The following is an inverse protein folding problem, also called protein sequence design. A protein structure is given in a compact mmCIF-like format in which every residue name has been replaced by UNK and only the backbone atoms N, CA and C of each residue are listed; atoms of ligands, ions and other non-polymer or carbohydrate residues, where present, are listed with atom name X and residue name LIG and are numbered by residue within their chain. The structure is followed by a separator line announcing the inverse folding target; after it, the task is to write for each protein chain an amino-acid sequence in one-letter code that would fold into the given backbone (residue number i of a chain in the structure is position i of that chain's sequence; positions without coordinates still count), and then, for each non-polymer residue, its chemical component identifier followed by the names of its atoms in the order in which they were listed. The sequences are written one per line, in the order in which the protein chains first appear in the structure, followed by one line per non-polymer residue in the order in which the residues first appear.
data_IF_905230883463
#
_entry.id   IF_905230883463
#
_cell.length_a   1.000
_cell.length_b   1.000
_cell.length_c   1.000
_cell.angle_alpha   90.00
_cell.angle_beta   90.00
_cell.angle_gamma   90.00
#
_symmetry.space_group_name_H-M   'P 1'
#
loop_
_entity.id
_entity.type
_entity.pdbx_description
1 polymer ?
#
# COMPACT_ATOMS: atom_id res chain seq x y z
N UNK A 1 7.06 -13.96 -30.63
CA UNK A 1 8.16 -14.97 -31.43
C UNK A 1 8.30 -16.38 -29.78
N UNK A 2 8.54 -17.22 -30.41
CA UNK A 2 8.77 -18.24 -28.81
C UNK A 2 10.09 -18.11 -28.86
N UNK A 3 10.14 -18.37 -27.31
CA UNK A 3 11.54 -18.33 -27.00
C UNK A 3 12.19 -19.64 -27.29
N UNK A 4 13.59 -18.67 -27.25
CA UNK A 4 14.77 -20.00 -26.96
C UNK A 4 14.64 -21.05 -26.25
N UNK A 5 14.55 -20.96 -25.06
CA UNK A 5 13.66 -22.36 -23.94
C UNK A 5 12.82 -23.17 -24.37
N UNK A 6 11.86 -22.41 -24.72
CA UNK A 6 10.56 -23.19 -25.40
C UNK A 6 11.28 -23.92 -26.42
N UNK A 7 11.49 -23.52 -27.25
CA UNK A 7 12.24 -24.05 -28.06
C UNK A 7 12.92 -25.41 -28.24
N UNK A 8 13.87 -25.48 -27.21
CA UNK A 8 14.24 -26.55 -26.17
C UNK A 8 13.81 -27.51 -25.48
N UNK A 9 12.81 -27.33 -25.34
CA UNK A 9 11.86 -27.94 -24.65
C UNK A 9 10.64 -28.73 -26.01
N UNK A 10 10.53 -28.02 -26.52
CA UNK A 10 9.88 -28.82 -27.88
C UNK A 10 10.43 -30.15 -28.87
N UNK A 11 12.35 -29.64 -28.28
CA UNK A 11 13.29 -30.77 -28.95
C UNK A 11 13.38 -32.02 -28.15
N UNK A 12 13.21 -31.48 -27.40
CA UNK A 12 13.44 -32.43 -25.90
C UNK A 12 12.21 -33.72 -25.83
N UNK A 13 10.78 -33.38 -26.11
CA UNK A 13 10.02 -33.98 -26.00
C UNK A 13 9.66 -34.52 -27.25
N UNK A 14 9.62 -33.99 -28.18
CA UNK A 14 10.46 -34.88 -29.77
C UNK A 14 11.21 -35.72 -29.84
N UNK A 15 12.49 -35.97 -29.41
CA UNK A 15 13.46 -36.73 -29.33
C UNK A 15 13.56 -37.42 -28.10
N UNK A 16 12.69 -37.81 -27.33
CA UNK A 16 12.64 -38.56 -26.15
C UNK A 16 13.87 -38.08 -25.07
N UNK A 17 14.37 -36.92 -24.65
CA UNK A 17 15.27 -36.34 -23.99
C UNK A 17 16.58 -36.57 -24.47
N UNK A 18 16.44 -36.24 -26.17
CA UNK A 18 17.75 -37.11 -27.29
C UNK A 18 18.18 -38.24 -27.14
N UNK A 19 17.32 -39.41 -26.87
CA UNK A 19 17.29 -40.62 -27.41
C UNK A 19 17.38 -40.91 -28.98
N UNK A 20 16.35 -40.84 -29.40
CA UNK A 20 15.92 -40.48 -30.98
C UNK A 20 16.73 -39.70 -31.84
N UNK A 21 18.29 -40.27 -31.78
CA UNK A 21 19.26 -39.11 -32.25
C UNK A 21 19.05 -38.88 -33.18
N UNK A 22 18.50 -39.31 -34.94
CA UNK A 22 18.23 -39.36 -35.80
C UNK A 22 17.34 -37.89 -36.45
N UNK A 23 16.84 -37.84 -35.25
CA UNK A 23 15.77 -36.70 -35.28
C UNK A 23 16.14 -35.19 -34.63
N UNK A 24 17.66 -35.36 -33.69
CA UNK A 24 18.03 -34.13 -33.31
C UNK A 24 18.27 -32.94 -34.21
N UNK A 25 19.21 -33.30 -35.17
CA UNK A 25 19.69 -32.56 -36.62
C UNK A 25 18.21 -31.47 -37.05
N UNK A 26 17.60 -32.51 -37.22
CA UNK A 26 16.05 -32.05 -38.23
C UNK A 26 16.04 -30.83 -37.10
N UNK A 27 15.18 -30.94 -35.77
CA UNK A 27 14.47 -30.00 -35.24
C UNK A 27 15.51 -28.80 -35.08
N UNK A 28 17.00 -29.09 -34.12
CA UNK A 28 18.01 -28.12 -34.05
C UNK A 28 17.96 -27.16 -35.42
N UNK A 29 18.16 -27.53 -36.41
CA UNK A 29 17.80 -26.78 -38.01
C UNK A 29 16.75 -25.81 -38.16
N UNK A 30 15.49 -26.37 -37.57
CA UNK A 30 14.41 -25.99 -37.80
C UNK A 30 13.75 -25.19 -37.11
N UNK A 31 14.50 -25.10 -35.74
CA UNK A 31 14.10 -24.34 -34.96
C UNK A 31 15.07 -23.20 -34.17
N UNK A 32 15.90 -23.08 -35.23
CA UNK A 32 17.58 -22.29 -35.49
C UNK A 32 18.15 -22.25 -34.50
N UNK A 33 18.38 -23.64 -33.50
CA UNK A 33 19.22 -23.64 -32.17
C UNK A 33 20.51 -24.90 -32.77
N UNK A 34 21.26 -24.50 -32.14
CA UNK A 34 22.64 -25.65 -32.10
C UNK A 34 22.41 -26.53 -31.35
N UNK A 35 22.84 -27.65 -31.99
CA UNK A 35 22.93 -28.98 -31.06
C UNK A 35 23.45 -28.70 -29.77
N UNK A 36 24.67 -27.96 -29.79
CA UNK A 36 25.49 -27.76 -28.48
C UNK A 36 24.37 -26.93 -27.31
N UNK A 37 23.29 -26.04 -27.27
CA UNK A 37 22.16 -25.43 -26.44
C UNK A 37 21.49 -26.98 -26.27
N UNK A 38 21.39 -27.56 -27.14
CA UNK A 38 20.46 -28.68 -26.86
C UNK A 38 20.78 -29.54 -26.04
N UNK A 39 22.13 -29.89 -26.12
CA UNK A 39 22.46 -30.90 -25.14
C UNK A 39 23.28 -30.27 -23.79
N UNK A 40 23.43 -28.45 -23.64
CA UNK A 40 23.42 -27.98 -22.82
C UNK A 40 22.37 -28.09 -22.01
N UNK A 41 20.73 -27.68 -22.63
CA UNK A 41 19.50 -27.56 -21.96
C UNK A 41 19.41 -29.37 -21.37
N UNK A 42 19.83 -30.16 -21.74
CA UNK A 42 19.66 -31.59 -21.31
C UNK A 42 20.23 -31.72 -19.54
N UNK A 43 21.77 -31.44 -19.88
CA UNK A 43 22.64 -31.28 -18.64
C UNK A 43 21.59 -30.44 -17.47
N UNK A 44 21.17 -29.17 -18.09
CA UNK A 44 20.41 -28.39 -16.83
C UNK A 44 19.01 -28.70 -16.66
N UNK A 45 18.54 -29.37 -17.47
CA UNK A 45 17.16 -29.90 -17.50
C UNK A 45 16.87 -30.29 -15.99
N UNK A 46 17.81 -31.17 -15.39
CA UNK A 46 17.12 -31.88 -14.14
C UNK A 46 18.40 -31.44 -13.12
N UNK A 47 18.92 -29.92 -13.07
CA UNK A 47 19.77 -29.91 -12.29
C UNK A 47 18.29 -28.56 -11.57
N UNK A 48 18.55 -29.40 -9.91
CA UNK A 48 17.41 -28.29 -9.44
C UNK A 48 17.95 -26.88 -9.15
N UNK A 49 16.66 -25.86 -9.16
CA UNK A 49 16.77 -24.52 -9.76
C UNK A 49 17.77 -23.84 -8.31
N UNK A 50 18.72 -22.92 -8.87
CA UNK A 50 19.69 -22.26 -7.83
C UNK A 50 18.98 -21.80 -6.23
N UNK A 51 17.82 -21.27 -6.57
CA UNK A 51 17.07 -21.03 -5.52
C UNK A 51 16.49 -22.00 -5.08
N UNK A 52 15.98 -23.02 -5.04
CA UNK A 52 15.03 -24.10 -4.90
C UNK A 52 15.08 -24.31 -3.36
N UNK A 53 15.91 -24.42 -2.56
CA UNK A 53 16.05 -24.45 -1.08
C UNK A 53 15.67 -23.38 -0.80
N UNK A 54 15.80 -21.74 -0.75
CA UNK A 54 15.52 -21.01 -0.17
C UNK A 54 13.60 -20.88 -0.84
N UNK A 55 13.38 -20.96 -2.05
CA UNK A 55 12.04 -21.51 -2.04
C UNK A 55 11.59 -22.28 -0.71
N UNK A 56 11.60 -23.47 -0.98
CA UNK A 56 11.42 -24.08 -0.09
C UNK A 56 11.20 -23.44 1.04
N UNK A 57 12.05 -22.59 1.98
CA UNK A 57 11.91 -22.16 3.30
C UNK A 57 10.81 -21.18 2.77
N UNK A 58 10.93 -19.83 2.19
CA UNK A 58 9.88 -19.35 2.43
C UNK A 58 8.80 -19.63 2.02
N UNK A 59 8.02 -20.88 1.33
CA UNK A 59 6.85 -21.96 1.54
C UNK A 59 6.91 -22.30 2.91
N UNK A 60 7.48 -22.91 3.31
CA UNK A 60 7.32 -23.34 5.17
C UNK A 60 7.09 -21.94 5.86
N UNK A 61 7.88 -20.88 5.59
CA UNK A 61 7.46 -19.59 6.09
C UNK A 61 5.83 -18.83 5.91
N UNK A 62 5.56 -18.94 4.54
CA UNK A 62 4.66 -19.03 4.47
C UNK A 62 3.52 -19.44 4.95
N UNK A 63 3.63 -20.58 4.82
CA UNK A 63 2.32 -22.05 5.41
C UNK A 63 2.02 -22.36 6.99
N UNK A 64 3.46 -21.65 7.47
CA UNK A 64 3.57 -21.49 8.74
C UNK A 64 2.24 -20.89 9.54
N UNK A 65 1.55 -19.89 9.25
CA UNK A 65 0.87 -18.86 9.57
C UNK A 65 -0.21 -18.29 8.27
N UNK A 66 -1.39 -18.23 8.47
CA UNK A 66 -2.32 -18.16 7.43
C UNK A 66 -2.28 -16.25 7.29
N UNK A 67 -1.87 -15.45 8.59
CA UNK A 67 -1.39 -14.44 8.22
C UNK A 67 -0.27 -14.03 7.36
N UNK A 68 0.31 -15.02 7.31
CA UNK A 68 2.01 -14.95 6.33
C UNK A 68 1.74 -14.69 4.72
N UNK A 69 0.42 -14.91 4.30
CA UNK A 69 -0.07 -14.49 3.18
C UNK A 69 -0.03 -12.99 2.96
N UNK A 70 0.16 -12.39 3.73
CA UNK A 70 0.45 -10.63 3.48
C UNK A 70 1.90 -10.17 3.56
N UNK A 71 2.86 -10.89 3.67
CA UNK A 71 4.27 -10.87 4.07
C UNK A 71 4.77 -10.13 2.75
N UNK A 72 5.14 -9.16 2.93
CA UNK A 72 5.96 -8.32 1.80
C UNK A 72 7.25 -8.97 1.59
N UNK A 73 8.15 -8.53 1.12
CA UNK A 73 9.91 -8.38 0.58
C UNK A 73 10.35 -8.46 2.06
N UNK A 74 10.22 -7.00 2.39
CA UNK A 74 10.83 -7.31 3.93
C UNK A 74 10.81 -8.19 5.40
N UNK A 75 9.06 -8.63 5.92
CA UNK A 75 8.79 -9.20 6.67
C UNK A 75 9.47 -10.69 6.31
N UNK A 76 9.27 -11.11 5.05
CA UNK A 76 9.77 -12.43 4.69
C UNK A 76 11.30 -12.42 4.64
N UNK A 77 12.20 -11.56 3.91
CA UNK A 77 13.64 -11.40 4.29
C UNK A 77 14.07 -11.50 6.01
N UNK A 78 13.40 -10.56 6.30
CA UNK A 78 13.51 -10.53 8.10
C UNK A 78 13.20 -12.22 8.68
N UNK A 79 12.46 -12.92 8.95
CA UNK A 79 11.92 -14.19 8.99
C UNK A 79 12.85 -14.91 9.00
N UNK A 80 13.43 -15.09 7.17
CA UNK A 80 14.37 -16.02 7.09
C UNK A 80 15.86 -15.42 7.98
N UNK A 81 15.81 -14.45 8.18
CA UNK A 81 17.08 -13.97 9.04
C UNK A 81 17.29 -14.48 10.54
N UNK A 82 15.91 -14.30 11.01
CA UNK A 82 15.23 -14.90 12.41
C UNK A 82 15.88 -16.41 12.39
N UNK A 83 14.98 -17.25 11.32
CA UNK A 83 15.35 -18.48 11.49
C UNK A 83 16.88 -19.41 11.40
N UNK A 84 17.63 -18.30 9.57
CA UNK A 84 19.17 -18.55 10.77
C UNK A 84 19.73 -18.13 11.22
N UNK A 85 19.30 -17.36 12.08
CA UNK A 85 20.21 -16.75 13.59
C UNK A 85 19.94 -17.92 14.48
N UNK A 86 18.29 -18.28 14.46
CA UNK A 86 17.88 -19.44 15.24
C UNK A 86 18.76 -20.74 15.16
N UNK A 87 19.45 -21.04 14.14
CA UNK A 87 20.08 -22.57 13.06
C UNK A 87 19.00 -23.41 12.84
N UNK A 88 17.51 -22.87 12.25
CA UNK A 88 16.75 -23.68 11.82
C UNK A 88 16.21 -23.71 10.59
N UNK A 89 17.33 -22.89 9.88
CA UNK A 89 17.84 -22.70 8.20
C UNK A 89 19.45 -22.95 8.32
N UNK A 90 19.76 -24.05 7.48
CA UNK A 90 21.41 -23.49 7.26
C UNK A 90 21.88 -23.25 5.48
N UNK A 91 20.88 -22.84 5.40
CA UNK A 91 21.25 -22.06 3.88
C UNK A 91 21.64 -20.23 3.69
N UNK A 92 22.43 -20.39 2.80
CA UNK A 92 22.85 -18.69 2.74
C UNK A 92 22.00 -17.74 2.29
N UNK A 93 21.35 -16.50 3.13
CA UNK A 93 20.14 -16.09 2.63
C UNK A 93 21.10 -14.67 2.18
N UNK A 94 20.71 -14.77 0.66
CA UNK A 94 21.00 -13.47 -0.33
C UNK A 94 20.48 -12.23 0.06
N UNK A 95 20.76 -11.25 -0.67
CA UNK A 95 20.22 -9.73 -0.36
C UNK A 95 18.64 -9.89 -0.90
N UNK A 96 18.11 -9.03 0.03
CA UNK A 96 16.79 -8.49 -0.11
C UNK A 96 16.34 -8.32 -1.68
N UNK A 97 16.84 -8.12 -2.48
CA UNK A 97 16.56 -7.96 -3.44
C UNK A 97 16.40 -9.10 -4.62
N UNK A 98 17.49 -9.84 -4.56
CA UNK A 98 16.94 -11.39 -4.37
C UNK A 98 16.51 -12.31 -3.69
N UNK A 99 16.01 -12.31 -2.75
CA UNK A 99 14.56 -12.61 -2.27
C UNK A 99 13.08 -11.91 -2.75
N UNK A 100 13.28 -10.82 -3.09
CA UNK A 100 12.29 -10.69 -3.78
C UNK A 100 11.98 -10.90 -5.09
N UNK A 101 13.25 -11.50 -6.08
CA UNK A 101 13.18 -11.82 -7.31
C UNK A 101 12.55 -13.10 -7.18
N UNK A 102 12.88 -14.17 -6.25
CA UNK A 102 12.61 -15.05 -5.54
C UNK A 102 11.13 -15.41 -5.82
N UNK A 103 10.76 -15.28 -4.84
CA UNK A 103 9.32 -14.76 -4.51
C UNK A 103 8.52 -14.34 -5.36
N UNK A 104 8.54 -13.25 -6.63
CA UNK A 104 8.11 -13.41 -7.63
C UNK A 104 8.18 -14.83 -8.28
N UNK A 105 8.78 -15.19 -8.58
CA UNK A 105 9.07 -16.57 -9.30
C UNK A 105 8.37 -17.50 -8.51
N UNK A 106 8.23 -17.73 -7.45
CA UNK A 106 7.33 -18.73 -6.78
C UNK A 106 5.99 -18.43 -6.47
N UNK A 107 5.58 -16.60 -6.76
CA UNK A 107 4.12 -16.62 -6.88
C UNK A 107 3.76 -16.13 -5.17
N UNK A 108 4.67 -15.62 -5.10
CA UNK A 108 4.35 -15.29 -3.54
C UNK A 108 4.26 -13.19 -3.17
N UNK A 109 4.48 -12.77 -4.13
CA UNK A 109 4.15 -10.92 -4.11
C UNK A 109 2.66 -11.28 -4.80
N UNK A 110 1.71 -10.77 -4.11
CA UNK A 110 0.08 -10.70 -3.95
C UNK A 110 1.26 -8.85 -4.58
N UNK A 111 -0.21 -8.92 -6.18
CA UNK A 111 -0.48 -7.40 -6.54
C UNK A 111 -1.91 -7.40 -6.34
N UNK A 112 -1.93 -6.54 -4.99
CA UNK A 112 -3.18 -6.03 -4.91
C UNK A 112 -3.83 -5.58 -6.49
N UNK A 113 -4.75 -6.48 -6.66
CA UNK A 113 -5.45 -6.52 -7.90
C UNK A 113 -6.54 -4.75 -7.49
N UNK A 114 -6.10 -3.21 -7.99
CA UNK A 114 -6.56 -1.85 -7.80
C UNK A 114 -8.07 -2.30 -8.34
N UNK A 115 -8.67 -1.98 -7.42
CA UNK A 115 -10.33 -2.12 -7.68
C UNK A 115 -10.56 -0.89 -8.32
N UNK A 116 -10.78 -0.67 -9.58
CA UNK A 116 -11.17 1.22 -9.73
C UNK A 116 -12.49 1.96 -8.92
N UNK A 117 -13.65 1.01 -8.25
CA UNK A 117 -14.69 1.50 -7.79
C UNK A 117 -14.45 2.00 -7.04
N UNK A 118 -13.61 3.02 -6.74
CA UNK A 118 -13.68 4.30 -5.57
C UNK A 118 -15.07 5.28 -5.20
N UNK A 119 -15.39 4.82 -4.28
CA UNK A 119 -17.13 4.69 -3.84
C UNK A 119 -17.03 6.74 -4.08
N UNK A 120 -15.94 7.38 -3.54
CA UNK A 120 -15.63 9.03 -3.97
C UNK A 120 -15.49 8.94 -5.27
N UNK A 121 -16.58 9.57 -5.55
CA UNK A 121 -16.16 10.57 -7.08
C UNK A 121 -15.56 12.00 -6.33
N UNK A 122 -14.89 12.47 -7.13
CA UNK A 122 -13.97 13.65 -7.39
C UNK A 122 -15.43 14.51 -7.67
N UNK A 123 -16.15 15.57 -6.73
CA UNK A 123 -16.76 16.37 -7.37
C UNK A 123 -15.88 17.70 -8.21
N UNK A 124 -16.66 17.89 -9.36
CA UNK A 124 -15.71 18.62 -10.37
C UNK A 124 -15.86 19.82 -10.16
N UNK A 125 -17.00 20.44 -9.57
CA UNK A 125 -17.48 21.81 -9.24
C UNK A 125 -16.90 22.32 -7.55
N UNK A 126 -16.92 21.29 -7.28
CA UNK A 126 -15.96 21.48 -6.01
C UNK A 126 -15.14 22.20 -5.65
N UNK A 127 -15.03 23.68 -5.49
CA UNK A 127 -13.94 24.48 -5.25
C UNK A 127 -12.64 23.42 -4.13
N UNK A 128 -11.53 22.86 -4.70
CA UNK A 128 -10.10 22.41 -3.72
C UNK A 128 -10.00 23.60 -2.78
N UNK A 129 -9.89 23.01 -1.78
CA UNK A 129 -9.00 23.92 -1.13
C UNK A 129 -7.41 23.94 -1.48
N UNK A 130 -6.49 25.59 -1.32
CA UNK A 130 -5.50 26.06 -1.36
C UNK A 130 -4.58 24.59 -0.70
N UNK A 131 -3.96 23.67 -1.38
CA UNK A 131 -3.25 22.51 -0.82
C UNK A 131 -1.60 23.36 -0.11
N UNK A 132 -2.16 24.30 1.11
CA UNK A 132 -0.72 24.95 2.16
C UNK A 132 0.01 24.09 2.60
N UNK A 133 0.05 22.59 2.67
CA UNK A 133 0.82 21.61 3.04
C UNK A 133 1.64 21.20 1.71
N UNK A 134 1.26 21.31 0.50
CA UNK A 134 1.92 20.75 -0.84
C UNK A 134 2.43 19.44 -0.34
N UNK A 135 1.64 19.12 0.38
CA UNK A 135 2.39 17.26 0.86
C UNK A 135 3.46 17.42 1.91
N UNK A 136 3.58 17.88 1.98
CA UNK A 136 4.53 18.45 2.99
C UNK A 136 4.19 18.11 4.65
N UNK A 137 4.42 16.87 4.98
CA UNK A 137 4.04 16.94 6.29
C UNK A 137 4.69 16.73 7.51
N UNK A 138 6.41 17.31 7.07
CA UNK A 138 6.89 17.72 7.96
C UNK A 138 7.12 18.94 8.66
N UNK A 139 7.17 18.78 10.12
CA UNK A 139 7.69 19.69 10.74
C UNK A 139 8.88 19.93 12.05
N UNK A 140 9.65 21.13 11.96
CA UNK A 140 10.99 20.98 12.37
C UNK A 140 10.27 21.05 14.27
N UNK A 141 9.52 21.90 14.09
CA UNK A 141 8.73 22.08 16.22
C UNK A 141 7.67 21.18 16.23
N UNK A 142 7.07 21.03 17.59
CA UNK A 142 6.22 20.94 17.82
C UNK A 142 4.99 21.93 17.43
N UNK A 143 3.80 21.67 16.98
CA UNK A 143 2.42 21.99 16.80
C UNK A 143 2.35 23.07 15.68
N UNK A 144 3.18 23.26 14.91
CA UNK A 144 4.00 23.77 13.90
C UNK A 144 2.69 23.69 12.48
N UNK A 145 2.84 22.34 12.58
CA UNK A 145 1.62 21.96 11.10
C UNK A 145 0.64 20.47 12.10
N UNK A 146 -0.27 20.44 11.82
CA UNK A 146 -1.25 19.19 12.47
C UNK A 146 -2.25 18.66 10.83
N UNK A 147 -1.59 17.35 11.24
CA UNK A 147 -3.26 16.90 10.35
C UNK A 147 -4.04 16.50 10.77
N UNK A 148 -5.35 16.19 10.29
CA UNK A 148 -6.57 15.18 10.47
C UNK A 148 -7.21 14.59 9.81
N UNK A 149 -7.77 13.31 10.09
CA UNK A 149 -7.93 12.13 9.34
C UNK A 149 -9.40 11.58 10.05
N UNK A 150 -10.35 11.31 9.43
CA UNK A 150 -11.75 10.39 10.06
C UNK A 150 -11.37 9.04 9.27
N UNK A 151 -11.54 8.02 10.14
CA UNK A 151 -11.62 6.63 10.21
C UNK A 151 -12.65 6.15 10.67
N UNK A 152 -13.20 5.24 9.58
CA UNK A 152 -14.24 4.14 9.73
C UNK A 152 -14.13 2.65 10.44
N UNK A 153 -14.05 2.21 11.41
CA UNK A 153 -13.91 1.27 12.20
C UNK A 153 -14.65 0.49 12.03
N UNK A 154 -14.88 -0.78 11.39
CA UNK A 154 -15.99 -1.98 11.84
C UNK A 154 -16.07 -2.88 13.08
N UNK A 155 -17.29 -2.50 14.14
CA UNK A 155 -17.11 -2.74 15.78
C UNK A 155 -18.71 -3.91 15.26
N UNK A 156 -18.75 -4.77 16.24
CA UNK A 156 -19.65 -6.03 16.44
C UNK A 156 -21.04 -5.25 16.07
N UNK A 157 -21.42 -4.25 16.79
CA UNK A 157 -22.52 -3.60 17.14
C UNK A 157 -23.08 -2.31 15.85
N UNK A 158 -22.12 -2.36 14.53
CA UNK A 158 -21.82 -1.30 13.83
C UNK A 158 -20.65 -0.50 13.13
N UNK A 159 -20.84 0.47 12.46
CA UNK A 159 -19.38 1.33 12.46
C UNK A 159 -19.59 2.37 13.13
N UNK A 160 -18.37 2.28 13.90
CA UNK A 160 -17.74 3.67 14.53
C UNK A 160 -16.77 4.24 13.67
N UNK A 161 -16.70 5.06 14.31
CA UNK A 161 -15.89 6.84 13.44
C UNK A 161 -15.23 7.49 14.33
N UNK A 162 -13.90 7.14 14.16
CA UNK A 162 -12.28 8.03 14.76
C UNK A 162 -12.11 9.17 13.97
N UNK A 163 -12.13 9.99 14.86
CA UNK A 163 -11.51 11.53 14.48
C UNK A 163 -9.93 11.53 15.31
N UNK A 164 -8.81 12.07 14.75
CA UNK A 164 -7.71 11.99 15.29
C UNK A 164 -6.58 13.72 15.00
N UNK A 165 -6.79 13.84 15.41
CA UNK A 165 -5.51 14.78 15.25
C UNK A 165 -3.90 14.40 15.41
N UNK A 166 -3.11 14.58 14.31
CA UNK A 166 -2.22 14.53 14.50
C UNK A 166 -0.56 15.31 14.40
N UNK A 167 0.00 15.83 15.22
CA UNK A 167 1.08 16.53 14.83
C UNK A 167 2.68 15.90 13.57
N UNK A 168 2.44 17.04 12.75
CA UNK A 168 3.57 16.48 11.66
C UNK A 168 5.08 16.70 12.37
N UNK A 169 5.62 16.33 13.92
CA UNK A 169 6.61 16.71 13.95
C UNK A 169 7.08 15.03 14.63
N UNK A 170 5.99 14.59 15.37
CA UNK A 170 6.78 13.28 16.01
C UNK A 170 4.85 12.50 16.01
N UNK A 171 4.42 12.67 14.81
CA UNK A 171 3.37 12.01 15.01
C UNK A 171 2.59 11.69 16.10
N UNK A 172 2.51 12.14 16.99
CA UNK A 172 1.87 12.27 18.52
C UNK A 172 0.52 13.06 18.10
N UNK A 173 -1.07 11.75 18.84
CA UNK A 173 -1.94 12.71 18.85
C UNK A 173 -2.20 13.82 19.55
N UNK A 174 -2.61 14.54 19.12
CA UNK A 174 -3.02 15.87 19.60
C UNK A 174 -4.67 16.06 20.24
N UNK A 175 -5.83 15.11 19.22
CA UNK A 175 -6.53 15.16 20.02
C UNK A 175 -7.42 14.05 19.19
N UNK A 176 -8.13 13.18 19.87
CA UNK A 176 -9.29 12.06 19.46
C UNK A 176 -10.83 12.14 20.17
N UNK A 177 -11.79 11.68 18.71
CA UNK A 177 -13.03 11.68 19.24
C UNK A 177 -13.26 10.63 18.58
N UNK A 178 -14.34 9.78 19.10
CA UNK A 178 -15.11 8.52 18.64
C UNK A 178 -16.44 8.78 18.59
N UNK A 179 -17.79 8.65 17.88
CA UNK A 179 -18.84 8.36 18.05
C UNK A 179 -19.18 7.21 16.67
N UNK A 180 -19.87 7.15 16.47
CA UNK A 180 -21.20 5.87 16.05
C UNK A 180 -21.80 6.96 14.46
N UNK A 181 -21.47 8.03 14.40
CA UNK A 181 -21.65 8.92 13.12
C UNK A 181 -20.43 9.83 12.44
N UNK A 182 -20.59 9.95 11.36
CA UNK A 182 -19.22 10.81 10.65
C UNK A 182 -20.15 11.99 10.30
N UNK A 183 -20.55 13.03 11.18
CA UNK A 183 -20.81 14.29 11.64
C UNK A 183 -20.08 15.74 11.75
N UNK A 184 -20.26 16.70 11.85
CA UNK A 184 -19.52 17.73 11.41
C UNK A 184 -18.92 17.47 13.43
N UNK A 185 -20.37 17.44 14.63
CA UNK A 185 -19.81 17.04 15.75
C UNK A 185 -18.46 16.46 16.35
N UNK A 186 -18.11 15.02 15.62
CA UNK A 186 -17.20 14.38 16.16
C UNK A 186 -15.58 15.26 15.42
N UNK A 187 -15.75 15.95 14.15
CA UNK A 187 -14.38 16.77 14.12
C UNK A 187 -14.86 17.76 14.86
N UNK A 188 -15.49 18.37 15.85
CA UNK A 188 -15.86 19.53 16.61
C UNK A 188 -15.21 19.18 18.00
N UNK A 189 -15.81 17.91 18.03
CA UNK A 189 -15.09 17.78 19.42
C UNK A 189 -13.54 16.76 19.78
N UNK A 190 -13.53 16.38 18.20
CA UNK A 190 -11.83 16.17 17.97
C UNK A 190 -11.15 17.35 18.74
N UNK A 191 -11.36 18.37 17.84
CA UNK A 191 -10.68 19.83 18.00
C UNK A 191 -10.69 20.53 19.33
N UNK A 192 -11.47 20.36 20.44
CA UNK A 192 -11.95 20.77 21.52
C UNK A 192 -10.83 19.68 22.27
N UNK A 193 -11.22 18.29 21.93
CA UNK A 193 -10.22 17.87 22.87
C UNK A 193 -9.01 18.08 22.78
N UNK A 194 -8.45 18.61 21.37
CA UNK A 194 -6.77 19.01 21.26
C UNK A 194 -6.48 19.85 22.03
N UNK A 195 -7.72 21.03 22.05
CA UNK A 195 -7.30 21.87 22.55
C UNK A 195 -7.33 22.02 23.76
N UNK A 196 -8.15 20.97 24.54
CA UNK A 196 -8.29 21.15 26.35
C UNK A 196 -6.43 20.28 26.47
N UNK A 197 -5.80 19.76 25.83
CA UNK A 197 -4.91 18.79 26.23
C UNK A 197 -4.07 19.87 25.90
N UNK A 198 -4.08 20.55 25.08
CA UNK A 198 -3.14 21.41 24.52
C UNK A 198 -2.98 22.76 24.06
N UNK A 199 -3.34 23.18 25.22
CA UNK A 199 -3.82 25.46 25.17
C UNK A 199 -3.13 26.28 24.41
N UNK A 200 -1.65 25.58 24.02
CA UNK A 200 -1.13 26.31 22.84
C UNK A 200 -1.13 26.26 21.54
N UNK A 201 -2.60 25.44 21.33
CA UNK A 201 -3.07 25.46 19.95
C UNK A 201 -3.83 26.35 19.82
N UNK A 202 -3.90 27.52 20.53
CA UNK A 202 -4.89 28.82 20.24
C UNK A 202 -3.81 29.65 19.48
N UNK A 203 -2.54 29.36 18.99
CA UNK A 203 -1.81 29.95 18.78
C UNK A 203 -1.62 29.85 16.93
N UNK A 204 -2.13 28.50 16.32
CA UNK A 204 -2.49 28.54 14.87
C UNK A 204 -3.18 30.17 14.30
N UNK A 205 -2.72 31.29 14.90
CA UNK A 205 -2.88 32.36 14.00
C UNK A 205 -2.20 31.91 12.35
N UNK A 206 -3.06 32.45 11.75
CA UNK A 206 -3.43 32.06 10.13
C UNK A 206 -1.77 33.38 9.97
N UNK A 207 -0.37 32.82 9.84
CA UNK A 207 0.66 33.62 10.11
C UNK A 207 0.40 33.22 8.30
N UNK A 208 0.21 34.74 7.88
CA UNK A 208 -0.14 35.60 6.53
C UNK A 208 -1.31 34.64 5.99
N UNK A 209 -1.97 36.50 5.27
CA UNK A 209 -3.20 36.10 4.84
C UNK A 209 -2.88 36.21 3.11
N UNK A 210 -2.78 34.96 2.52
CA UNK A 210 -2.17 35.00 0.69
C UNK A 210 -3.40 34.97 0.32
N UNK A 211 -4.15 35.93 0.35
CA UNK A 211 -5.25 36.63 -1.01
C UNK A 211 -6.35 37.35 0.29
N UNK A 212 -6.18 38.97 -0.36
CA UNK A 212 -7.43 39.77 0.33
C UNK A 212 -8.60 39.53 -1.11
N UNK A 213 -9.52 38.56 -0.42
CA UNK A 213 -10.94 38.68 -1.11
C UNK A 213 -11.19 40.16 -0.40
N UNK A 214 -11.44 41.12 -1.26
CA UNK A 214 -12.34 42.16 -0.27
C UNK A 214 -13.56 41.92 0.21
N UNK A 215 -13.88 42.10 1.59
CA UNK A 215 -15.23 42.26 1.70
C UNK A 215 -14.83 43.24 2.35
N UNK A 216 -16.01 44.33 1.90
CA UNK A 216 -16.02 45.75 2.87
C UNK A 216 -16.20 45.74 3.74
N UNK A 217 -14.98 46.65 4.83
CA UNK A 217 -15.25 46.85 6.07
C UNK A 217 -16.74 46.97 6.41
N UNK A 218 -16.91 45.92 7.55
CA UNK A 218 -18.03 46.49 8.52
C UNK A 218 -18.42 44.97 9.34
N UNK A 219 -17.93 45.03 10.81
CA UNK A 219 -18.56 44.31 11.93
C UNK A 219 -17.18 43.25 12.40
N UNK A 220 -16.97 43.40 13.23
CA UNK A 220 -16.31 42.56 14.19
C UNK A 220 -17.58 41.53 15.13
N UNK A 221 -17.52 40.57 14.96
CA UNK A 221 -18.35 39.49 15.36
C UNK A 221 -17.62 38.09 14.81
N UNK A 222 -16.96 37.79 16.54
CA UNK A 222 -17.86 36.87 17.30
C UNK A 222 -18.22 35.77 16.65
N UNK A 223 -17.72 34.27 16.93
CA UNK A 223 -18.44 32.77 16.37
C UNK A 223 -20.16 32.91 16.53
N UNK A 224 -21.01 33.60 15.58
CA UNK A 224 -22.15 33.48 15.50
C UNK A 224 -22.95 32.37 14.47
N UNK A 225 -23.40 31.23 15.09
CA UNK A 225 -23.88 29.71 14.72
C UNK A 225 -24.98 29.57 14.13
N UNK A 226 -26.02 30.89 14.10
CA UNK A 226 -26.85 31.20 13.19
C UNK A 226 -26.53 31.35 12.12
N UNK A 227 -25.23 31.44 11.16
CA UNK A 227 -25.23 30.77 9.75
C UNK A 227 -24.98 29.46 8.88
N UNK A 228 -24.72 28.49 10.06
CA UNK A 228 -24.69 27.09 9.90
C UNK A 228 -26.18 26.92 9.49
N UNK A 229 -27.71 27.00 9.54
CA UNK A 229 -29.02 26.59 9.44
C UNK A 229 -29.14 27.52 8.65
N UNK A 230 -28.99 28.26 7.59
CA UNK A 230 -28.94 28.57 6.40
C UNK A 230 -29.17 27.71 5.29
N UNK A 231 -27.56 27.20 4.94
CA UNK A 231 -27.17 26.16 4.46
C UNK A 231 -28.37 24.76 4.49
N UNK A 232 -29.03 24.47 5.74
CA UNK A 232 -30.01 23.31 5.87
C UNK A 232 -31.40 23.69 4.72
N UNK A 233 -31.50 24.86 4.36
CA UNK A 233 -32.73 24.92 3.76
C UNK A 233 -32.79 24.71 1.91
N UNK A 234 -31.63 24.58 1.20
CA UNK A 234 -31.41 23.84 -0.06
C UNK A 234 -31.15 22.53 -0.32
N UNK A 235 -31.06 21.22 0.13
CA UNK A 235 -31.26 19.93 -0.19
C UNK A 235 -32.86 19.50 -0.71
N UNK A 236 -33.08 19.38 -1.76
CA UNK A 236 -33.82 18.20 -2.33
C UNK A 236 -34.62 17.10 -1.10
N UNK A 237 -35.15 16.60 -0.52
CA UNK A 237 -35.37 15.17 0.08
C UNK A 237 -35.31 14.33 -0.81
N UNK A 238 -34.62 13.75 -0.65
CA UNK A 238 -34.32 12.29 -1.33
C UNK A 238 -35.84 11.34 -0.62
N UNK A 239 -36.11 11.11 -1.35
CA UNK A 239 -37.92 9.55 -1.10
C UNK A 239 -37.26 8.21 -0.50
N UNK A 240 -37.21 7.98 0.80
CA UNK A 240 -37.66 6.83 0.97
C UNK A 240 -37.72 5.87 0.05
N UNK A 241 -36.53 4.78 -0.08
CA UNK A 241 -37.67 3.31 -0.70
C UNK A 241 -36.46 2.28 0.38
#
# INVERSE_FOLDING_TARGET
EVGKEERLKFIAIKTDDGKVKGRINFYCKALEVTRQAFYDYLDRKNKPWKYQALANEMMKIHNDDKYNDTYGRQRMYMALLLKKRAGEIAIDIPCEATVRKVMAQIGLIHKPQRKPNGITKADSEARKSDDLLKRDFHADKPLEKAVTDISELKAKDGKVYVSAIFDCFDLMPLGLAIEDNMRASLCVHTVENAKNAYPDINTFRQRQPVHKCRISDSNKEVWDNSKYEQCRRKMPRQRQM
#
